data_IF_567715420725
#
_entry.id   IF_567715420725
#
_cell.length_a   1.000
_cell.length_b   1.000
_cell.length_c   1.000
_cell.angle_alpha   90.00
_cell.angle_beta   90.00
_cell.angle_gamma   90.00
#
_symmetry.space_group_name_H-M   'P 1'
#
loop_
_entity.id
_entity.type
_entity.pdbx_description
1 polymer ?
#
# COMPACT_ATOMS: atom_id res chain seq x y z
N UNK A 1 15.40 -32.24 -37.60
CA UNK A 1 14.40 -32.50 -36.82
C UNK A 1 14.78 -30.97 -35.54
N UNK A 2 13.73 -30.52 -35.71
CA UNK A 2 13.52 -29.65 -35.31
C UNK A 2 13.32 -29.72 -33.68
N UNK A 3 14.26 -28.76 -32.85
CA UNK A 3 14.55 -29.25 -31.49
C UNK A 3 13.67 -27.83 -30.78
N UNK A 4 12.87 -27.72 -30.82
CA UNK A 4 11.70 -27.00 -29.55
C UNK A 4 12.21 -26.84 -28.29
N UNK A 5 12.85 -26.00 -28.17
CA UNK A 5 12.97 -25.15 -26.54
C UNK A 5 11.72 -25.22 -26.03
N UNK A 6 11.09 -26.62 -24.54
CA UNK A 6 10.46 -25.11 -24.01
C UNK A 6 10.24 -24.13 -23.60
N UNK A 7 9.69 -23.12 -23.59
CA UNK A 7 9.68 -22.16 -22.35
C UNK A 7 9.72 -22.46 -21.18
N UNK A 8 10.96 -21.53 -20.75
CA UNK A 8 11.15 -21.92 -19.60
C UNK A 8 10.12 -21.50 -18.59
N UNK A 9 9.28 -22.64 -17.15
CA UNK A 9 8.13 -21.68 -16.69
C UNK A 9 8.39 -20.45 -16.22
N UNK A 10 9.46 -19.83 -15.94
CA UNK A 10 9.75 -18.56 -15.70
C UNK A 10 8.98 -17.69 -16.91
N UNK A 11 9.35 -17.99 -18.00
CA UNK A 11 9.00 -16.78 -19.02
C UNK A 11 7.72 -16.94 -19.28
N UNK A 12 6.83 -17.64 -19.07
CA UNK A 12 5.43 -18.06 -19.97
C UNK A 12 4.39 -17.06 -18.22
N UNK A 13 5.50 -17.61 -16.90
CA UNK A 13 4.18 -16.51 -16.00
C UNK A 13 4.54 -15.11 -15.79
N UNK A 14 5.94 -14.51 -16.20
CA UNK A 14 6.15 -13.37 -16.88
C UNK A 14 5.24 -12.40 -17.52
N UNK A 15 5.72 -13.08 -18.92
CA UNK A 15 4.00 -12.87 -19.83
C UNK A 15 2.75 -13.21 -19.41
N UNK A 16 2.33 -13.92 -18.58
CA UNK A 16 1.27 -13.74 -17.69
C UNK A 16 0.42 -12.42 -17.20
N UNK A 17 1.63 -12.14 -16.21
CA UNK A 17 1.72 -11.09 -15.91
C UNK A 17 1.42 -9.73 -16.56
N UNK A 18 2.04 -9.58 -17.24
CA UNK A 18 2.13 -8.41 -18.01
C UNK A 18 1.05 -8.57 -18.88
N UNK A 19 0.64 -9.44 -19.36
CA UNK A 19 -0.28 -9.31 -20.15
C UNK A 19 -1.99 -9.15 -18.80
N UNK A 20 -2.00 -9.28 -17.69
CA UNK A 20 -3.26 -8.81 -17.05
C UNK A 20 -2.26 -7.85 -16.74
N UNK A 21 -1.79 -6.97 -16.68
CA UNK A 21 -1.01 -5.55 -16.76
C UNK A 21 -2.00 -5.02 -17.53
N UNK A 22 -1.66 -5.37 -18.89
CA UNK A 22 -1.93 -4.59 -19.81
C UNK A 22 -3.84 -4.57 -20.18
N UNK A 23 -4.45 -5.97 -19.69
CA UNK A 23 -5.81 -5.75 -19.13
C UNK A 23 -6.79 -5.02 -18.07
N UNK A 24 -5.63 -4.52 -17.37
CA UNK A 24 -6.02 -3.25 -16.25
C UNK A 24 -5.81 -1.84 -16.95
N UNK A 25 -4.60 -1.91 -17.79
CA UNK A 25 -4.38 -0.90 -18.73
C UNK A 25 -5.89 -0.79 -19.65
N UNK A 26 -6.08 -1.63 -20.15
CA UNK A 26 -7.15 -1.83 -20.96
C UNK A 26 -8.34 -0.89 -20.37
N UNK A 27 -8.90 -1.41 -19.19
CA UNK A 27 -10.26 -1.02 -18.37
C UNK A 27 -10.38 0.33 -17.64
N UNK A 28 -9.18 1.55 -18.39
CA UNK A 28 -8.97 2.77 -17.46
C UNK A 28 -10.04 3.38 -17.66
N UNK A 29 -11.31 2.59 -18.36
CA UNK A 29 -12.81 3.57 -18.57
C UNK A 29 -13.41 3.10 -17.88
N UNK A 30 -13.59 2.08 -16.93
CA UNK A 30 -14.43 1.09 -16.58
C UNK A 30 -15.44 1.78 -15.62
N UNK A 31 -15.17 2.82 -14.82
CA UNK A 31 -15.84 3.37 -13.80
C UNK A 31 -16.53 5.03 -14.48
N UNK A 32 -16.55 4.72 -15.73
CA UNK A 32 -17.32 5.97 -16.37
C UNK A 32 -16.30 7.54 -15.97
N UNK A 33 -15.19 7.31 -15.75
CA UNK A 33 -14.66 8.48 -15.77
C UNK A 33 -13.03 7.97 -15.92
N UNK A 34 -12.05 8.91 -16.52
CA UNK A 34 -10.85 8.65 -16.43
C UNK A 34 -9.93 8.03 -15.97
N UNK A 35 -8.85 7.19 -16.35
CA UNK A 35 -8.21 6.17 -14.87
C UNK A 35 -8.37 5.54 -13.86
N UNK A 36 -9.43 4.97 -14.50
CA UNK A 36 -10.61 4.00 -13.38
C UNK A 36 -11.17 4.81 -12.41
N UNK A 37 -11.20 6.73 -12.54
CA UNK A 37 -12.08 7.10 -11.45
C UNK A 37 -13.63 6.96 -11.76
N UNK A 38 -14.25 7.30 -11.33
CA UNK A 38 -16.15 7.83 -11.82
C UNK A 38 -15.82 8.87 -12.38
N UNK A 39 -17.03 9.15 -13.38
CA UNK A 39 -17.57 9.88 -13.92
C UNK A 39 -17.50 11.38 -13.37
N UNK A 40 -17.67 11.43 -12.17
CA UNK A 40 -17.79 13.01 -11.19
C UNK A 40 -16.08 13.45 -10.84
N UNK A 41 -15.41 12.27 -11.21
CA UNK A 41 -13.82 12.44 -11.01
C UNK A 41 -13.26 12.02 -9.47
N UNK A 42 -14.29 11.31 -8.97
CA UNK A 42 -14.06 10.45 -7.54
C UNK A 42 -13.06 9.42 -8.17
N UNK A 43 -11.86 9.14 -7.52
CA UNK A 43 -10.41 8.38 -7.15
C UNK A 43 -10.25 7.53 -6.53
N UNK A 44 -11.39 6.97 -5.75
CA UNK A 44 -11.41 6.13 -4.24
C UNK A 44 -12.17 5.20 -4.36
N UNK A 45 -13.47 5.47 -5.30
CA UNK A 45 -14.40 5.10 -5.71
C UNK A 45 -14.53 4.12 -6.67
N UNK A 46 -14.98 2.55 -7.61
CA UNK A 46 -15.60 1.81 -6.65
C UNK A 46 -14.22 1.36 -5.61
N UNK A 47 -14.52 0.98 -4.52
CA UNK A 47 -13.28 0.68 -3.49
C UNK A 47 -12.57 -1.02 -4.23
N UNK A 48 -11.31 -1.05 -4.36
CA UNK A 48 -10.59 -2.25 -4.64
C UNK A 48 -10.41 -2.30 -6.41
N UNK A 49 -10.79 -1.25 -7.28
CA UNK A 49 -10.68 -0.96 -8.80
C UNK A 49 -10.71 0.50 -9.14
N UNK A 50 -10.25 1.38 -8.30
CA UNK A 50 -10.40 2.63 -8.01
C UNK A 50 -8.72 3.63 -8.68
N UNK A 51 -9.15 4.46 -9.68
CA UNK A 51 -7.31 5.00 -9.67
C UNK A 51 -6.75 4.75 -8.43
N UNK A 52 -6.75 5.36 -7.09
CA UNK A 52 -6.20 5.03 -6.00
C UNK A 52 -5.31 3.49 -6.11
N UNK A 53 -6.80 2.69 -6.25
CA UNK A 53 -6.40 1.30 -5.70
C UNK A 53 -5.42 0.47 -6.80
N UNK A 54 -5.91 0.82 -8.10
CA UNK A 54 -5.31 0.88 -9.33
C UNK A 54 -3.48 1.30 -9.50
N UNK A 55 -3.07 2.35 -8.88
CA UNK A 55 -1.89 3.35 -9.36
C UNK A 55 -0.83 2.55 -8.23
N UNK A 56 -1.68 1.90 -6.97
CA UNK A 56 -1.01 1.42 -6.00
C UNK A 56 -0.47 -0.41 -6.65
N UNK A 57 -1.24 -0.79 -7.10
CA UNK A 57 -1.55 -2.36 -7.61
C UNK A 57 -0.31 -2.23 -8.97
N UNK A 58 -0.70 -1.29 -9.94
CA UNK A 58 0.68 -1.17 -10.69
C UNK A 58 1.78 -1.11 -10.07
N UNK A 59 2.06 -0.25 -9.47
CA UNK A 59 3.25 -0.08 -8.78
C UNK A 59 3.92 -0.89 -7.85
N UNK A 60 3.37 -1.95 -7.20
CA UNK A 60 3.39 -3.16 -6.39
C UNK A 60 4.05 -4.20 -7.16
N UNK A 61 3.57 -4.36 -8.47
CA UNK A 61 3.56 -5.33 -9.55
C UNK A 61 5.04 -4.25 -10.24
N UNK A 62 5.57 -3.43 -9.65
CA UNK A 62 6.72 -2.83 -10.35
C UNK A 62 6.87 -2.00 -11.63
N UNK A 63 5.33 -1.42 -12.25
CA UNK A 63 4.84 -1.19 -13.04
C UNK A 63 5.60 0.34 -13.15
N UNK A 64 6.09 1.40 -14.11
CA UNK A 64 6.87 2.51 -13.70
C UNK A 64 5.74 3.69 -14.73
N UNK A 65 5.48 5.08 -14.16
CA UNK A 65 4.80 6.09 -14.76
C UNK A 65 5.48 6.15 -16.36
N UNK A 66 6.49 5.55 -16.66
CA UNK A 66 7.05 5.63 -17.92
C UNK A 66 6.85 4.75 -19.02
N UNK A 67 6.20 3.81 -18.36
CA UNK A 67 6.26 2.19 -18.86
C UNK A 67 4.97 2.42 -19.88
N UNK A 68 3.82 3.00 -19.59
CA UNK A 68 2.58 3.03 -20.66
C UNK A 68 2.22 4.64 -20.59
N UNK A 69 1.71 4.76 -21.64
CA UNK A 69 1.34 6.43 -21.37
C UNK A 69 0.14 6.57 -20.93
N UNK A 70 -0.56 5.66 -20.30
CA UNK A 70 -2.09 5.28 -19.89
C UNK A 70 -1.35 5.55 -18.19
N UNK A 71 -0.49 5.22 -17.43
CA UNK A 71 0.20 5.13 -16.16
C UNK A 71 0.54 6.40 -16.15
N UNK A 72 1.64 7.17 -17.42
CA UNK A 72 1.99 8.73 -16.75
C UNK A 72 0.56 8.94 -16.85
N UNK A 73 -0.33 8.97 -18.03
CA UNK A 73 -1.70 10.17 -17.31
C UNK A 73 -2.28 9.93 -16.32
N UNK A 74 -2.25 8.50 -15.72
CA UNK A 74 -2.94 8.05 -14.69
C UNK A 74 -2.47 9.06 -13.50
N UNK A 75 -1.13 9.30 -13.29
CA UNK A 75 0.23 9.90 -12.14
C UNK A 75 -0.41 11.47 -12.53
N UNK A 76 -0.10 11.82 -13.28
CA UNK A 76 -0.51 13.03 -13.93
C UNK A 76 -1.84 13.73 -13.08
N UNK A 77 -2.91 12.98 -13.42
CA UNK A 77 -4.27 12.83 -13.15
C UNK A 77 -4.46 12.84 -11.19
N UNK A 78 -3.85 12.19 -10.75
CA UNK A 78 -3.65 12.25 -9.50
C UNK A 78 -2.82 12.93 -8.55
N UNK A 79 -1.72 13.60 -9.30
CA UNK A 79 -1.15 14.69 -9.01
C UNK A 79 -1.70 16.33 -8.93
N UNK A 80 -2.65 16.07 -10.23
CA UNK A 80 -3.46 17.23 -10.16
C UNK A 80 -4.41 17.77 -9.20
N UNK A 81 -4.64 16.65 -8.24
CA UNK A 81 -5.83 16.47 -7.24
C UNK A 81 -5.05 17.12 -5.88
N UNK A 82 -3.59 17.59 -6.14
CA UNK A 82 -3.15 18.44 -5.19
C UNK A 82 -3.40 19.95 -4.89
N UNK A 83 -3.13 20.12 -3.76
CA UNK A 83 -3.82 21.14 -3.21
C UNK A 83 -2.80 22.39 -3.37
N UNK A 84 -1.74 22.07 -3.64
CA UNK A 84 -0.28 22.58 -3.66
C UNK A 84 0.61 22.72 -2.30
N UNK A 85 -0.38 22.49 -1.20
CA UNK A 85 0.22 22.61 0.19
C UNK A 85 0.13 21.37 0.82
N UNK A 86 0.46 20.00 0.29
CA UNK A 86 0.38 18.63 0.93
C UNK A 86 -1.02 18.14 1.07
N UNK A 87 -1.88 18.59 0.71
CA UNK A 87 -3.09 17.54 0.68
C UNK A 87 -3.27 17.38 -0.84
N UNK A 88 -3.74 16.24 -0.68
CA UNK A 88 -4.33 15.41 -2.10
C UNK A 88 -5.64 15.12 -2.04
N UNK A 89 -6.55 15.82 -2.54
CA UNK A 89 -8.27 15.50 -2.63
C UNK A 89 -8.43 14.12 -3.35
N UNK A 90 -9.32 13.14 -2.70
CA UNK A 90 -9.94 12.05 -3.89
C UNK A 90 -10.94 12.56 -4.50
N UNK A 91 -11.41 13.50 -4.68
CA UNK A 91 -12.37 14.02 -5.51
C UNK A 91 -12.60 15.55 -5.76
N UNK A 92 -12.97 15.86 -7.21
CA UNK A 92 -12.71 17.51 -7.56
C UNK A 92 -13.35 18.66 -6.40
N UNK A 93 -13.93 18.22 -5.70
CA UNK A 93 -14.63 18.77 -4.94
C UNK A 93 -14.26 18.38 -3.23
N UNK A 94 -14.03 17.16 -3.09
CA UNK A 94 -14.02 16.85 -1.64
C UNK A 94 -12.96 16.85 -1.24
N UNK A 95 -12.85 16.50 0.39
CA UNK A 95 -11.81 17.12 1.42
C UNK A 95 -11.04 16.49 1.15
N UNK A 96 -10.07 16.14 1.86
CA UNK A 96 -8.69 15.39 2.07
C UNK A 96 -8.81 14.85 3.22
N UNK A 97 -8.70 12.84 3.16
CA UNK A 97 -8.21 12.15 3.96
C UNK A 97 -6.65 11.63 4.35
N UNK A 98 -6.66 11.94 5.69
CA UNK A 98 -5.30 11.42 5.81
C UNK A 98 -4.66 9.94 5.08
N UNK A 99 -5.65 9.27 4.98
CA UNK A 99 -5.08 7.41 4.59
C UNK A 99 -5.05 7.87 3.27
N UNK A 100 -6.40 8.45 2.75
CA UNK A 100 -5.88 8.59 0.88
C UNK A 100 -4.94 9.53 0.48
N UNK A 101 -4.83 10.54 1.20
CA UNK A 101 -3.90 11.18 0.59
C UNK A 101 -2.32 10.41 1.05
N UNK A 102 -1.81 9.86 1.87
CA UNK A 102 -1.06 9.05 1.84
C UNK A 102 -0.92 8.07 0.83
N UNK A 103 -2.25 7.06 0.59
CA UNK A 103 -1.88 5.76 -0.46
C UNK A 103 -1.97 6.58 -1.75
N UNK A 104 -2.50 8.02 -1.68
CA UNK A 104 -1.89 8.65 -3.04
C UNK A 104 -0.26 8.74 -3.29
N UNK A 105 0.51 9.52 -2.56
CA UNK A 105 1.45 9.72 -2.69
C UNK A 105 2.68 8.45 -2.71
N UNK A 106 1.85 7.35 -1.93
CA UNK A 106 2.72 6.03 -2.18
C UNK A 106 2.66 5.59 -3.00
N UNK A 107 1.12 5.59 -3.57
CA UNK A 107 1.09 5.49 -5.47
C UNK A 107 2.11 5.56 -6.39
N UNK A 108 2.00 7.02 -6.18
CA UNK A 108 2.52 8.06 -7.40
C UNK A 108 4.57 7.74 -6.67
N UNK A 109 4.98 7.51 -5.80
CA UNK A 109 6.43 7.27 -5.59
C UNK A 109 6.11 5.63 -5.70
N UNK A 110 5.15 4.74 -6.07
CA UNK A 110 5.72 3.65 -6.54
C UNK A 110 5.85 3.31 -8.06
N UNK A 111 5.40 4.21 -8.35
CA UNK A 111 5.71 4.39 -10.30
C UNK A 111 6.40 5.42 -10.48
N UNK A 112 7.39 5.19 -9.34
CA UNK A 112 8.59 6.19 -9.55
C UNK A 112 8.73 7.96 -10.15
N UNK A 113 7.29 8.13 -9.63
CA UNK A 113 6.89 9.92 -9.45
C UNK A 113 7.60 10.25 -8.59
N UNK A 114 8.57 11.46 -9.10
CA UNK A 114 9.36 12.59 -8.10
C UNK A 114 8.80 13.96 -8.29
N UNK A 115 8.18 14.84 -7.80
CA UNK A 115 7.10 15.82 -7.85
C UNK A 115 6.99 16.61 -6.38
N UNK A 116 7.45 17.78 -6.30
CA UNK A 116 7.06 18.95 -5.19
C UNK A 116 6.10 18.39 -4.82
N UNK A 117 4.88 18.68 -5.21
CA UNK A 117 3.28 18.12 -4.64
C UNK A 117 3.85 16.83 -3.87
N UNK A 118 4.35 15.96 -3.83
CA UNK A 118 4.22 14.83 -2.67
C UNK A 118 5.46 15.28 -2.07
N UNK A 119 6.53 16.25 -2.14
CA UNK A 119 7.57 16.71 -0.84
C UNK A 119 6.54 17.55 0.09
N UNK A 120 5.72 18.43 -0.65
CA UNK A 120 4.95 18.98 0.79
C UNK A 120 4.02 18.05 1.09
N UNK A 121 3.39 16.86 0.58
CA UNK A 121 2.88 15.83 1.21
C UNK A 121 3.20 15.22 2.27
N UNK A 122 4.53 15.25 2.64
CA UNK A 122 5.41 14.16 3.50
C UNK A 122 5.65 15.61 4.46
N UNK A 123 5.76 16.79 4.22
CA UNK A 123 5.75 18.28 5.39
C UNK A 123 4.46 17.96 6.20
N UNK A 124 3.58 17.88 5.21
CA UNK A 124 2.14 18.02 6.14
C UNK A 124 1.98 16.67 7.03
N UNK A 125 2.30 15.61 6.06
CA UNK A 125 1.91 14.50 7.36
C UNK A 125 3.16 14.40 8.65
N UNK A 126 4.02 14.62 8.69
CA UNK A 126 4.78 15.15 10.01
C UNK A 126 4.40 16.34 10.46
N UNK A 127 3.44 17.27 9.85
CA UNK A 127 2.84 18.18 11.07
C UNK A 127 1.91 18.17 11.33
N UNK A 128 1.00 16.98 11.32
CA UNK A 128 -0.10 16.34 11.69
C UNK A 128 -0.17 15.25 12.72
N UNK A 129 1.19 14.53 12.74
CA UNK A 129 1.48 13.51 13.54
C UNK A 129 0.67 13.72 14.98
N UNK A 130 0.17 12.66 15.25
CA UNK A 130 -0.96 13.17 16.87
C UNK A 130 0.02 12.34 17.75
N UNK A 131 0.17 12.49 19.10
CA UNK A 131 0.96 12.25 20.01
C UNK A 131 1.24 11.00 20.69
N UNK A 132 0.58 10.09 20.12
CA UNK A 132 0.81 8.46 20.17
C UNK A 132 1.87 8.17 19.18
N UNK A 133 2.11 8.91 18.20
CA UNK A 133 2.88 8.55 17.01
C UNK A 133 2.33 8.16 15.78
N UNK A 134 1.00 7.68 15.62
CA UNK A 134 0.24 7.67 14.42
C UNK A 134 -0.46 8.91 14.39
N UNK A 135 -1.67 8.45 13.34
CA UNK A 135 -2.24 9.53 12.23
C UNK A 135 -3.80 9.05 12.30
N UNK A 136 -5.13 10.36 12.78
CA UNK A 136 -5.94 10.23 12.54
C UNK A 136 -6.75 11.00 11.82
N UNK A 137 -7.95 10.07 11.00
CA UNK A 137 -9.07 11.17 10.64
C UNK A 137 -9.87 11.55 11.36
N UNK A 138 -9.65 13.06 11.39
CA UNK A 138 -10.55 14.43 12.05
C UNK A 138 -11.78 14.49 11.39
N UNK A 139 -12.40 13.58 10.43
CA UNK A 139 -13.66 13.86 9.84
C UNK A 139 -14.93 13.37 10.60
N UNK A 140 -14.60 11.92 10.67
CA UNK A 140 -15.59 11.03 11.59
C UNK A 140 -15.82 11.25 12.72
N UNK A 141 -16.84 11.47 12.99
CA UNK A 141 -17.20 12.40 14.41
C UNK A 141 -17.83 10.75 15.17
N UNK A 142 -17.24 10.58 16.14
CA UNK A 142 -17.66 9.63 16.99
C UNK A 142 -17.92 9.69 18.50
N UNK A 143 -18.33 9.17 19.26
CA UNK A 143 -17.82 9.17 21.23
C UNK A 143 -16.44 9.49 21.18
N UNK A 144 -16.24 9.46 22.13
CA UNK A 144 -15.04 10.04 23.22
C UNK A 144 -14.25 8.63 23.49
N UNK A 145 -13.42 8.01 23.12
CA UNK A 145 -12.94 6.89 24.14
C UNK A 145 -11.30 6.72 23.56
N UNK A 146 -10.82 5.96 24.75
CA UNK A 146 -8.96 5.79 24.14
C UNK A 146 -9.38 5.11 22.80
N UNK A 147 -9.60 4.35 22.25
CA UNK A 147 -9.92 3.68 21.57
C UNK A 147 -10.55 4.46 20.25
N UNK A 148 -11.34 5.19 20.08
CA UNK A 148 -11.64 6.10 18.97
C UNK A 148 -11.17 7.53 18.73
N UNK A 149 -10.58 7.57 19.82
CA UNK A 149 -9.37 9.33 19.94
C UNK A 149 -8.02 8.53 19.88
N UNK A 150 -7.30 7.30 19.36
CA UNK A 150 -6.34 6.92 19.01
C UNK A 150 -6.39 7.32 17.60
N UNK A 151 -5.15 7.54 17.18
CA UNK A 151 -4.30 7.00 16.01
C UNK A 151 -5.26 5.96 15.21
N UNK A 152 -5.15 5.74 13.70
CA UNK A 152 -5.57 4.91 13.03
C UNK A 152 -4.49 4.13 12.74
N UNK A 153 -3.89 2.41 12.63
CA UNK A 153 -3.46 1.85 12.55
C UNK A 153 -2.80 1.94 10.79
N UNK A 154 -4.06 1.11 10.11
CA UNK A 154 -4.41 1.86 8.68
C UNK A 154 -3.97 2.45 8.14
N UNK A 155 -4.43 4.52 8.49
CA UNK A 155 -3.72 5.72 8.04
C UNK A 155 -1.99 5.47 8.73
N UNK A 156 -1.91 4.77 9.86
CA UNK A 156 -0.29 4.80 10.22
C UNK A 156 0.84 4.26 9.16
N UNK A 157 -0.20 3.12 9.16
CA UNK A 157 1.13 2.44 8.09
C UNK A 157 0.74 2.51 6.80
N UNK A 158 0.17 3.50 6.40
CA UNK A 158 -0.09 3.87 4.28
C UNK A 158 1.10 5.50 4.74
N UNK A 159 1.14 5.94 6.08
CA UNK A 159 2.22 7.00 5.96
C UNK A 159 3.51 6.31 6.00
N UNK A 160 3.92 5.78 6.05
CA UNK A 160 4.93 4.83 6.54
C UNK A 160 5.52 4.67 5.20
N UNK A 161 4.58 3.91 4.41
CA UNK A 161 4.60 3.24 3.43
C UNK A 161 4.72 4.68 2.24
N UNK A 162 4.02 5.27 2.44
CA UNK A 162 4.47 6.71 1.78
C UNK A 162 6.17 7.26 1.94
N UNK A 163 6.57 7.16 3.10
CA UNK A 163 7.66 7.69 3.21
C UNK A 163 9.40 6.74 2.85
N UNK A 164 8.93 5.63 2.71
CA UNK A 164 9.98 4.61 1.96
C UNK A 164 10.83 5.10 0.97
N UNK A 165 10.04 5.68 0.24
CA UNK A 165 11.02 6.05 -1.12
C UNK A 165 11.50 7.55 -1.22
N UNK A 166 12.18 8.09 -0.02
CA UNK A 166 13.06 9.05 0.13
C UNK A 166 14.19 9.02 1.52
N UNK A 167 14.90 9.34 1.24
CA UNK A 167 16.21 9.78 2.41
C UNK A 167 15.28 10.62 3.26
N UNK A 168 15.13 10.15 4.59
CA UNK A 168 14.50 10.61 5.61
C UNK A 168 15.48 11.10 6.63
N UNK A 169 15.31 12.63 6.69
CA UNK A 169 16.58 13.02 7.99
C UNK A 169 16.46 13.06 9.30
N UNK A 170 17.32 12.88 10.26
CA UNK A 170 17.52 12.22 11.12
C UNK A 170 15.75 12.99 12.21
N UNK A 171 15.52 14.13 12.08
CA UNK A 171 14.36 14.88 12.52
C UNK A 171 12.76 14.10 12.35
N UNK A 172 13.30 13.46 10.78
CA UNK A 172 12.42 12.88 10.49
C UNK A 172 12.05 11.46 10.58
N UNK A 173 13.08 10.95 11.08
CA UNK A 173 13.03 9.67 11.59
C UNK A 173 12.94 9.38 13.00
N UNK A 174 12.70 10.46 13.70
CA UNK A 174 12.54 10.27 15.33
C UNK A 174 10.96 10.02 15.20
N UNK A 175 10.32 11.19 14.13
CA UNK A 175 8.67 10.81 14.23
C UNK A 175 8.22 9.54 13.95
N UNK A 176 8.88 8.93 12.45
CA UNK A 176 8.40 7.66 11.74
C UNK A 176 8.62 6.32 12.55
N UNK A 177 9.93 6.78 13.18
CA UNK A 177 10.33 5.64 15.17
C UNK A 177 9.04 5.71 15.75
N UNK A 178 8.50 6.80 16.25
CA UNK A 178 6.76 6.83 17.04
C UNK A 178 5.61 6.12 16.22
N UNK A 179 5.93 6.49 15.31
CA UNK A 179 5.09 5.26 14.29
C UNK A 179 5.16 4.12 14.17
N UNK A 180 6.07 3.91 13.85
CA UNK A 180 6.44 2.27 13.93
C UNK A 180 6.34 1.70 15.61
N UNK A 181 6.86 2.24 16.77
CA UNK A 181 6.33 2.16 18.22
C UNK A 181 4.55 1.70 18.28
N UNK A 182 3.87 2.96 17.39
CA UNK A 182 1.99 2.49 17.78
C UNK A 182 1.79 1.70 16.97
N UNK A 183 2.22 1.07 15.46
CA UNK A 183 2.06 0.07 15.11
C UNK A 183 2.28 -1.00 15.96
N UNK A 184 3.68 -1.22 16.14
CA UNK A 184 4.41 -2.27 17.45
C UNK A 184 3.14 -2.76 18.54
N UNK A 185 3.27 -1.51 19.05
CA UNK A 185 1.84 -1.59 20.39
C UNK A 185 0.55 -2.02 19.98
N UNK A 186 0.13 -1.52 18.24
CA UNK A 186 -0.83 -2.49 18.16
C UNK A 186 -0.90 -4.02 17.80
N UNK A 187 0.10 -4.24 17.40
CA UNK A 187 0.62 -5.75 17.18
C UNK A 187 0.26 -6.58 18.86
N UNK A 188 0.66 -6.04 20.11
CA UNK A 188 0.29 -6.14 21.14
C UNK A 188 -1.42 -6.10 21.62
N UNK A 189 -1.58 -5.06 21.68
CA UNK A 189 -2.77 -4.89 21.76
C UNK A 189 -4.28 -5.75 21.02
N UNK A 190 -3.98 -5.45 19.75
CA UNK A 190 -5.01 -5.95 18.68
C UNK A 190 -6.46 -5.41 18.72
N UNK A 191 -6.58 -4.08 19.87
CA UNK A 191 -7.80 -3.78 19.46
C UNK A 191 -8.09 -2.95 18.64
N UNK A 192 -9.27 -2.88 18.30
CA UNK A 192 -9.60 -2.43 17.16
C UNK A 192 -9.48 -0.55 17.08
N UNK A 193 -8.48 0.42 16.52
CA UNK A 193 -8.47 1.94 17.01
C UNK A 193 -8.63 2.92 15.89
N UNK A 194 -9.25 3.82 16.52
CA UNK A 194 -9.24 5.13 15.66
C UNK A 194 -10.86 4.83 15.20
N UNK A 195 -11.11 6.14 14.14
CA UNK A 195 -12.41 6.25 13.53
C UNK A 195 -12.66 4.90 12.77
N UNK A 196 -11.53 4.42 12.53
CA UNK A 196 -12.39 3.23 11.23
C UNK A 196 -11.99 1.96 12.07
N UNK A 197 -12.22 1.66 13.33
CA UNK A 197 -11.70 0.64 13.54
C UNK A 197 -10.80 -0.51 13.77
N UNK A 198 -9.27 0.26 12.61
CA UNK A 198 -8.20 -1.19 12.56
C UNK A 198 -7.91 -1.97 13.43
N UNK A 199 -8.43 -3.04 13.72
CA UNK A 199 -7.79 -4.18 14.80
C UNK A 199 -6.95 -5.18 13.90
N UNK A 200 -6.52 -6.42 14.60
CA UNK A 200 -5.78 -7.67 14.24
C UNK A 200 -6.55 -8.70 14.63
N UNK A 201 -7.06 -8.92 13.77
CA UNK A 201 -7.83 -10.77 13.65
C UNK A 201 -7.52 -11.43 12.51
N UNK A 202 -8.51 -12.34 12.11
CA UNK A 202 -7.78 -13.38 11.25
C UNK A 202 -7.76 -12.97 9.59
N UNK A 203 -8.62 -11.56 9.14
CA UNK A 203 -8.33 -10.90 8.37
C UNK A 203 -6.72 -10.21 7.93
N UNK A 204 -6.37 -9.78 9.29
CA UNK A 204 -5.28 -8.96 8.89
C UNK A 204 -4.18 -10.38 8.86
N UNK A 205 -4.57 -11.18 9.62
CA UNK A 205 -3.04 -12.40 9.71
C UNK A 205 -3.25 -13.36 8.93
N UNK A 206 -4.60 -13.09 7.99
CA UNK A 206 -4.74 -13.60 6.22
C UNK A 206 -3.39 -13.04 5.01
N UNK A 207 -2.94 -13.62 4.31
CA UNK A 207 -1.93 -13.18 3.26
C UNK A 207 -2.55 -12.73 2.50
N UNK A 208 -2.34 -11.24 2.09
CA UNK A 208 -3.59 -10.33 0.80
C UNK A 208 -2.45 -10.22 -0.08
N UNK A 209 -2.23 -9.96 -1.52
CA UNK A 209 -1.57 -9.44 -2.44
C UNK A 209 -2.54 -9.13 -3.76
N UNK A 210 -2.65 -7.62 -4.29
CA UNK A 210 -2.21 -6.57 -4.14
C UNK A 210 -2.16 -5.87 -2.31
N UNK A 211 -1.66 -5.01 -2.36
CA UNK A 211 -1.70 -4.05 -1.02
C UNK A 211 -2.79 -3.46 -1.04
N UNK A 212 -3.92 -3.67 -1.01
CA UNK A 212 -4.63 -3.04 -0.73
C UNK A 212 -5.49 -2.70 0.41
N UNK A 213 -5.39 -4.12 1.42
CA UNK A 213 -5.98 -3.45 2.62
C UNK A 213 -4.62 -3.68 3.80
N UNK A 214 -5.46 -3.39 4.91
CA UNK A 214 -4.10 -3.69 6.24
C UNK A 214 -4.65 -4.98 6.66
N UNK A 215 -3.61 -5.62 6.37
CA UNK A 215 -2.97 -6.74 6.36
C UNK A 215 -1.65 -7.38 6.87
N UNK A 216 -1.14 -8.55 7.32
CA UNK A 216 -0.08 -8.91 7.47
C UNK A 216 1.11 -9.04 6.58
N UNK A 217 1.07 -9.20 5.65
CA UNK A 217 2.22 -9.31 4.57
C UNK A 217 2.37 -7.83 4.48
N UNK A 218 1.39 -6.74 4.07
CA UNK A 218 1.52 -5.53 3.71
C UNK A 218 2.08 -4.12 5.32
N UNK A 219 1.72 -5.16 6.13
CA UNK A 219 2.29 -4.60 7.97
C UNK A 219 3.61 -5.24 7.59
N UNK A 220 4.09 -6.14 7.53
CA UNK A 220 5.62 -6.64 7.82
C UNK A 220 6.27 -6.22 6.47
N UNK A 221 5.91 -5.67 5.54
CA UNK A 221 6.82 -5.27 3.91
C UNK A 221 7.32 -3.72 4.52
N UNK A 222 6.19 -3.01 4.95
CA UNK A 222 5.80 -1.57 5.15
C UNK A 222 7.85 -1.36 6.53
N UNK A 223 6.76 -1.80 7.64
CA UNK A 223 8.26 -2.16 8.55
C UNK A 223 9.59 -2.07 8.01
N UNK A 224 9.45 -3.68 7.76
CA UNK A 224 10.89 -3.88 7.46
C UNK A 224 11.71 -2.74 6.74
N UNK A 225 10.99 -1.87 6.34
CA UNK A 225 12.25 -0.80 5.93
C UNK A 225 12.45 0.29 6.77
N UNK A 226 12.03 -0.17 8.60
CA UNK A 226 12.23 1.45 9.33
C UNK A 226 13.49 0.10 10.13
N UNK A 227 14.55 0.48 10.61
CA UNK A 227 15.43 -0.13 11.35
C UNK A 227 14.87 -0.11 12.82
N UNK A 228 14.40 0.13 13.27
CA UNK A 228 13.67 0.24 14.66
C UNK A 228 12.77 -1.19 14.77
N UNK A 229 11.99 -0.79 13.74
CA UNK A 229 10.85 -2.44 13.35
C UNK A 229 11.61 -3.50 13.22
N UNK A 230 12.73 -3.49 12.88
CA UNK A 230 13.56 -4.73 12.51
C UNK A 230 14.40 -5.08 13.76
N UNK A 231 14.83 -4.09 14.11
CA UNK A 231 15.64 -4.57 16.02
C UNK A 231 14.28 -4.87 16.84
N UNK A 232 13.20 -5.04 16.69
CA UNK A 232 12.16 -5.15 17.87
C UNK A 232 11.50 -6.44 17.81
N UNK A 233 11.79 -7.19 19.02
CA UNK A 233 11.54 -8.12 19.24
C UNK A 233 9.73 -8.67 18.80
N UNK A 234 9.07 -8.08 18.92
CA UNK A 234 7.26 -7.62 18.52
C UNK A 234 7.35 -8.04 16.82
N UNK A 235 8.22 -6.96 16.20
CA UNK A 235 8.41 -7.58 14.73
C UNK A 235 8.64 -8.60 14.31
N UNK A 236 9.49 -9.54 14.81
CA UNK A 236 10.50 -11.08 14.66
C UNK A 236 9.17 -11.56 15.08
N UNK A 237 7.98 -11.68 15.44
CA UNK A 237 6.84 -12.18 16.00
C UNK A 237 6.15 -12.42 14.04
N UNK A 238 5.93 -11.10 14.50
CA UNK A 238 5.09 -10.96 12.83
C UNK A 238 5.65 -11.72 11.89
N UNK A 239 7.30 -11.18 11.81
CA UNK A 239 7.81 -12.55 10.93
C UNK A 239 7.72 -13.85 10.83
N UNK A 240 7.53 -14.16 11.87
CA UNK A 240 7.72 -15.07 12.22
C UNK A 240 6.46 -16.19 11.77
N UNK A 241 5.20 -15.47 11.98
CA UNK A 241 3.83 -15.81 11.51
C UNK A 241 4.32 -16.12 9.86
N UNK A 242 4.68 -15.03 9.18
CA UNK A 242 4.47 -15.36 7.65
C UNK A 242 5.20 -16.16 7.42
N UNK A 243 7.13 -16.40 8.04
CA UNK A 243 7.69 -17.74 7.78
C UNK A 243 7.13 -18.43 7.68
N UNK A 244 6.14 -19.21 8.79
CA UNK A 244 4.88 -20.07 9.13
C UNK A 244 4.12 -20.70 8.22
N UNK A 245 3.80 -19.42 7.08
CA UNK A 245 3.00 -19.59 6.29
C UNK A 245 3.69 -19.10 4.71
N UNK A 246 5.31 -19.64 4.63
CA UNK A 246 5.80 -19.26 3.84
C UNK A 246 6.72 -21.00 3.33
N UNK A 247 6.72 -20.92 2.49
CA UNK A 247 8.10 -22.11 1.54
C UNK A 247 9.46 -21.56 1.32
N UNK A 248 10.00 -21.41 1.93
CA UNK A 248 11.16 -20.81 1.70
C UNK A 248 10.82 -18.97 1.01
N UNK A 249 11.30 -18.68 0.24
CA UNK A 249 10.88 -17.10 -0.62
C UNK A 249 9.28 -17.59 -1.03
N UNK A 250 8.98 -18.44 -1.31
CA UNK A 250 7.66 -18.34 -1.65
C UNK A 250 6.59 -18.18 -1.03
N UNK A 251 5.27 -17.41 -0.70
CA UNK A 251 4.16 -16.58 -1.19
C UNK A 251 2.93 -17.24 -1.70
N UNK A 252 1.97 -17.48 -0.67
CA UNK A 252 0.86 -17.98 -1.39
C UNK A 252 -0.10 -17.07 -0.80
N UNK A 253 -1.24 -16.39 -2.12
CA UNK A 253 -2.23 -15.27 -1.73
C UNK A 253 -3.34 -16.37 -0.46
N UNK A 254 -3.86 -15.77 0.34
CA UNK A 254 -4.89 -16.34 1.10
C UNK A 254 -6.11 -16.09 0.83
N UNK A 255 -6.36 -14.57 0.97
CA UNK A 255 -7.76 -13.80 0.80
C UNK A 255 -7.04 -12.80 -0.53
N UNK A 256 -7.54 -12.69 -1.32
CA UNK A 256 -6.93 -11.50 -2.27
C UNK A 256 -8.24 -11.02 -2.36
N UNK A 257 -8.14 -9.36 -2.53
CA UNK A 257 -9.88 -8.51 -3.01
C UNK A 257 -10.25 -9.76 -4.06
N UNK A 258 -11.47 -9.38 -4.37
CA UNK A 258 -12.31 -9.86 -5.04
C UNK A 258 -12.74 -9.33 -6.69
N UNK A 259 -11.73 -7.96 -6.93
CA UNK A 259 -11.98 -6.99 -8.11
C UNK A 259 -10.61 -7.46 -8.40
N UNK A 260 -9.36 -8.66 -7.88
CA UNK A 260 -8.25 -8.79 -8.38
C UNK A 260 -7.93 -10.27 -8.37
N UNK A 261 -8.93 -10.80 -7.38
CA UNK A 261 -8.68 -12.45 -7.88
C UNK A 261 -8.55 -13.44 -9.11
N UNK A 262 -9.28 -12.83 -10.24
CA UNK A 262 -9.06 -13.15 -11.59
C UNK A 262 -7.67 -13.00 -12.03
N UNK A 263 -7.36 -12.25 -11.59
CA UNK A 263 -5.04 -11.86 -12.24
C UNK A 263 -4.56 -12.92 -11.61
N UNK A 264 -4.12 -13.26 -12.36
CA UNK A 264 -2.68 -14.67 -12.25
C UNK A 264 -1.94 -13.63 -10.81
N UNK A 265 -1.52 -12.11 -10.75
CA UNK A 265 -0.70 -11.95 -9.50
C UNK A 265 -1.87 -12.11 -8.43
N UNK A 266 -2.91 -12.38 -8.24
CA UNK A 266 -3.36 -12.42 -7.21
C UNK A 266 -4.16 -13.63 -6.93
N UNK A 267 -4.20 -14.24 -7.61
CA UNK A 267 -4.69 -15.59 -7.55
C UNK A 267 -4.40 -16.47 -6.26
N UNK A 268 -6.08 -17.19 -5.50
CA UNK A 268 -5.40 -18.01 -4.37
C UNK A 268 -4.85 -18.72 -4.31
N UNK A 269 -4.15 -19.45 -3.39
CA UNK A 269 -3.72 -20.64 -3.08
C UNK A 269 -2.48 -20.93 -4.08
N UNK A 270 -2.26 -20.51 -5.22
CA UNK A 270 -0.93 -20.39 -5.44
C UNK A 270 0.04 -19.45 -5.28
N UNK A 271 1.09 -20.05 -5.40
CA UNK A 271 2.81 -19.27 -5.34
C UNK A 271 2.86 -17.79 -6.25
N UNK A 272 2.85 -16.97 -5.72
CA UNK A 272 2.64 -15.82 -6.24
C UNK A 272 4.03 -14.83 -6.39
N UNK A 273 4.81 -14.49 -7.24
CA UNK A 273 5.61 -14.41 -7.40
C UNK A 273 6.00 -12.62 -6.82
N UNK A 274 5.28 -11.98 -7.21
CA UNK A 274 5.35 -10.44 -6.61
C UNK A 274 4.93 -10.79 -5.40
N UNK A 275 4.23 -11.28 -4.55
CA UNK A 275 4.26 -11.17 -3.43
C UNK A 275 5.09 -11.89 -2.74
N UNK A 276 5.78 -12.88 -3.10
CA UNK A 276 7.36 -13.43 -3.01
C UNK A 276 8.85 -12.81 -2.86
N UNK A 277 8.50 -11.82 -3.49
CA UNK A 277 9.51 -10.85 -4.06
C UNK A 277 9.37 -9.68 -2.97
N UNK A 278 8.41 -9.19 -2.70
CA UNK A 278 7.88 -8.94 -1.76
C UNK A 278 8.26 -9.25 -0.04
N UNK A 279 7.80 -10.70 0.05
CA UNK A 279 8.89 -11.70 1.15
C UNK A 279 10.55 -11.41 0.93
N UNK A 280 11.18 -11.67 -0.16
CA UNK A 280 12.10 -12.02 -0.07
C UNK A 280 12.63 -10.50 0.42
N UNK A 281 12.38 -9.49 -0.15
CA UNK A 281 12.55 -7.86 0.59
C UNK A 281 13.04 -7.95 1.88
N UNK A 282 11.47 -8.27 2.82
CA UNK A 282 11.40 -8.37 4.01
C UNK A 282 12.63 -9.58 4.73
N UNK A 283 12.44 -9.95 4.01
CA UNK A 283 13.88 -11.41 4.73
C UNK A 283 15.36 -10.55 4.21
N UNK A 284 15.58 -9.65 3.45
CA UNK A 284 16.84 -9.29 2.97
C UNK A 284 16.79 -7.70 4.21
N UNK A 285 15.70 -7.31 4.62
CA UNK A 285 15.76 -6.20 5.11
C UNK A 285 15.89 -6.80 7.17
N UNK A 286 15.77 -8.29 7.41
CA UNK A 286 15.84 -8.39 8.82
C UNK A 286 17.31 -9.99 8.73
N UNK A 287 17.96 -9.32 8.85
CA UNK A 287 19.21 -10.18 8.78
C UNK A 287 19.06 -10.80 10.21
#
# INVERSE_FOLDING_TARGET
MRSGTAPSAGNSMEASVEAAVLDVLSKSGLNGGPYWSRADGDMHAPAGFSTIDVINVLGDLGVSATDHPIVEKAATFALERSDGRGGFRYTPKGGELPCLNARIAAGLRKLGVEDDRIHAAYAKFLSTQEEDGGWRCKTVRLGKSPETDASNPGTTLFVLDAFRFRANGTDDLVRLERAVEFLLGHWVTKKPLGPCAFGIGNRFASIEFPFLRYNILYFAYVLSSYPKAVADPRFAEVVAVLRAKSEGCAIRVETPHKAWERYPFAAKGLANAAASAKWAEILRNCP
#
